data_IF_983104408823
#
_entry.id   IF_983104408823
#
_cell.length_a   1.000
_cell.length_b   1.000
_cell.length_c   1.000
_cell.angle_alpha   90.00
_cell.angle_beta   90.00
_cell.angle_gamma   90.00
#
_symmetry.space_group_name_H-M   'P 1'
#
loop_
_entity.id
_entity.type
_entity.pdbx_description
1 polymer ?
#
# COMPACT_ATOMS: atom_id res chain seq x y z
N UNK A 1 -8.47 -22.05 -13.88
CA UNK A 1 -7.28 -21.40 -12.43
C UNK A 1 -6.92 -23.02 -12.10
N UNK A 2 -5.16 -22.44 -11.66
CA UNK A 2 -4.59 -23.17 -11.18
C UNK A 2 -4.38 -22.94 -9.60
N UNK A 3 -4.65 -24.06 -8.61
CA UNK A 3 -4.76 -24.59 -7.26
C UNK A 3 -3.32 -23.15 -6.78
N UNK A 4 -2.43 -23.15 -7.47
CA UNK A 4 -0.88 -22.18 -7.08
C UNK A 4 -1.81 -20.79 -7.23
N UNK A 5 -2.23 -20.23 -8.58
CA UNK A 5 -2.66 -18.78 -8.32
C UNK A 5 -3.60 -18.67 -7.06
N UNK A 6 -5.10 -20.07 -6.90
CA UNK A 6 -5.37 -19.30 -5.64
C UNK A 6 -4.79 -19.32 -4.42
N UNK A 7 -3.77 -19.88 -3.92
CA UNK A 7 -2.69 -19.48 -2.90
C UNK A 7 -2.19 -18.87 -2.63
N UNK A 8 -1.86 -17.99 -3.53
CA UNK A 8 -1.14 -17.16 -3.99
C UNK A 8 -2.15 -16.37 -4.06
N UNK A 9 -2.76 -15.87 -4.22
CA UNK A 9 -4.02 -14.62 -4.35
C UNK A 9 -4.34 -15.07 -2.86
N UNK A 10 -5.03 -16.00 -2.22
CA UNK A 10 -5.19 -16.26 -0.80
C UNK A 10 -3.97 -15.68 0.14
N UNK A 11 -2.74 -15.73 -0.14
CA UNK A 11 -1.59 -15.44 0.58
C UNK A 11 -1.93 -14.17 0.63
N UNK A 12 -1.54 -13.26 -0.77
CA UNK A 12 -1.58 -12.09 -0.85
C UNK A 12 -2.67 -10.93 0.02
N UNK A 13 -4.10 -11.90 -0.26
CA UNK A 13 -4.99 -11.13 0.45
C UNK A 13 -5.32 -11.06 2.07
N UNK A 14 -4.17 -12.18 2.66
CA UNK A 14 -4.46 -12.66 3.80
C UNK A 14 -3.03 -11.39 4.46
N UNK A 15 -2.19 -11.02 3.73
CA UNK A 15 -1.15 -9.91 3.77
C UNK A 15 -1.39 -8.83 3.69
N UNK A 16 -2.37 -8.43 2.81
CA UNK A 16 -3.10 -7.09 2.73
C UNK A 16 -4.31 -6.97 3.45
N UNK A 17 -5.35 -8.09 4.28
CA UNK A 17 -6.00 -8.19 5.36
C UNK A 17 -5.32 -7.41 6.59
N UNK A 18 -4.08 -7.62 6.70
CA UNK A 18 -3.05 -6.63 8.06
C UNK A 18 -2.63 -5.73 7.59
N UNK A 19 -2.58 -4.69 6.55
CA UNK A 19 -2.23 -3.41 6.56
C UNK A 19 -2.82 -2.49 7.20
N UNK A 20 -2.39 -1.31 7.69
CA UNK A 20 -2.95 -0.12 8.04
C UNK A 20 -4.47 0.10 7.78
N UNK A 21 -5.24 0.38 6.72
CA UNK A 21 -6.33 0.40 6.15
C UNK A 21 -7.26 -0.35 6.89
N UNK A 22 -7.24 -1.84 6.52
CA UNK A 22 -8.02 -3.25 6.56
C UNK A 22 -8.08 -3.32 7.58
N UNK A 23 -7.27 -3.34 9.08
CA UNK A 23 -7.04 -3.73 10.41
C UNK A 23 -7.43 -3.22 11.36
N UNK A 24 -6.23 -1.94 10.91
CA UNK A 24 -6.26 -0.65 11.96
C UNK A 24 -7.37 0.04 12.69
N UNK A 25 -8.07 0.78 11.29
CA UNK A 25 -9.20 1.37 11.47
C UNK A 25 -10.34 0.42 12.05
N UNK A 26 -10.57 -0.79 11.80
CA UNK A 26 -11.60 -1.73 12.65
C UNK A 26 -11.23 -2.12 14.13
N UNK A 27 -10.41 -2.27 14.09
CA UNK A 27 -9.35 -2.56 15.80
C UNK A 27 -9.70 -1.34 16.50
N UNK A 28 -9.51 -0.28 15.75
CA UNK A 28 -9.64 1.35 16.69
C UNK A 28 -11.36 1.53 16.66
N UNK A 29 -11.82 1.32 15.72
CA UNK A 29 -13.46 1.17 15.61
C UNK A 29 -14.19 0.44 17.38
N UNK A 30 -13.44 -1.20 17.03
CA UNK A 30 -13.90 -1.73 18.37
C UNK A 30 -13.08 -1.67 19.91
N UNK A 31 -12.04 -0.72 19.97
CA UNK A 31 -11.78 -0.15 21.06
C UNK A 31 -11.97 1.04 21.20
N UNK A 32 -13.21 1.46 20.98
CA UNK A 32 -13.90 3.14 20.82
C UNK A 32 -15.02 3.09 21.83
N UNK A 33 -14.33 3.85 23.12
CA UNK A 33 -15.81 3.50 24.46
C UNK A 33 -17.21 3.78 23.58
N UNK A 34 -17.93 2.67 24.37
CA UNK A 34 -19.49 3.17 24.12
C UNK A 34 -19.85 1.39 23.58
N UNK A 35 -20.86 1.50 22.85
CA UNK A 35 -21.40 0.07 22.15
C UNK A 35 -20.71 0.08 21.53
N UNK A 36 -20.99 -0.81 20.84
CA UNK A 36 -20.44 -1.59 19.43
C UNK A 36 -21.26 -1.55 18.16
N UNK A 37 -21.03 -0.26 17.39
CA UNK A 37 -21.82 -0.11 16.47
C UNK A 37 -21.60 -0.68 14.97
N UNK A 38 -21.98 -2.18 14.98
CA UNK A 38 -21.72 -3.28 14.03
C UNK A 38 -21.79 -2.78 12.98
N UNK A 39 -22.92 -2.13 12.12
CA UNK A 39 -23.62 -1.44 11.02
C UNK A 39 -22.33 -0.34 10.99
N UNK A 40 -21.83 0.43 11.08
CA UNK A 40 -20.85 1.16 10.72
C UNK A 40 -19.19 0.39 10.44
N UNK A 41 -19.21 -1.06 11.00
CA UNK A 41 -17.70 -1.29 11.25
C UNK A 41 -18.33 -2.59 9.62
N UNK A 42 -19.36 -3.04 9.59
CA UNK A 42 -19.99 -3.91 8.28
C UNK A 42 -19.53 -2.53 7.07
N UNK A 43 -20.85 -1.12 7.16
CA UNK A 43 -20.55 -0.05 6.27
C UNK A 43 -19.00 0.39 5.80
N UNK A 44 -17.56 0.43 6.32
CA UNK A 44 -16.78 0.41 6.61
C UNK A 44 -15.98 -0.63 5.62
N UNK A 45 -16.14 -1.79 6.39
CA UNK A 45 -15.84 -2.96 5.13
C UNK A 45 -16.23 -3.60 3.92
N UNK A 46 -17.59 -3.55 3.64
CA UNK A 46 -18.43 -3.27 2.48
C UNK A 46 -17.81 -1.82 1.68
N UNK A 47 -17.55 -0.71 2.11
CA UNK A 47 -16.84 0.52 1.42
C UNK A 47 -15.35 0.37 0.90
N UNK A 48 -14.94 -0.59 1.93
CA UNK A 48 -12.92 -0.70 1.49
C UNK A 48 -13.19 -1.96 0.41
N UNK A 49 -13.91 -3.06 1.01
CA UNK A 49 -14.33 -3.89 -0.45
C UNK A 49 -14.55 -3.84 -1.63
N UNK A 50 -15.78 -3.09 -1.76
CA UNK A 50 -16.27 -2.41 -3.11
C UNK A 50 -14.95 -1.40 -3.66
N UNK A 51 -14.07 -0.42 -2.82
CA UNK A 51 -13.55 -0.18 -3.68
C UNK A 51 -12.56 -0.53 -4.17
N UNK A 52 -12.20 -1.32 -3.23
CA UNK A 52 -10.61 -2.15 -3.79
C UNK A 52 -11.31 -3.03 -5.25
N UNK A 53 -12.67 -4.03 -5.01
CA UNK A 53 -12.64 -4.76 -6.44
C UNK A 53 -12.97 -3.32 -7.50
N UNK A 54 -13.84 -2.17 -7.22
CA UNK A 54 -13.85 -1.69 -8.25
C UNK A 54 -12.62 -0.72 -8.58
N UNK A 55 -11.81 -0.46 -7.74
CA UNK A 55 -9.67 -0.24 -8.74
C UNK A 55 -9.70 -1.15 -9.33
N UNK A 56 -9.77 -2.83 -8.90
CA UNK A 56 -9.23 -4.02 -9.51
C UNK A 56 -9.65 -4.10 -10.92
N UNK A 57 -10.80 -3.87 -10.90
CA UNK A 57 -12.24 -4.05 -12.04
C UNK A 57 -11.13 -2.97 -13.26
N UNK A 58 -11.36 -1.68 -12.70
CA UNK A 58 -10.33 -0.37 -13.20
C UNK A 58 -9.58 -0.60 -13.70
N UNK A 59 -8.21 -1.65 -12.96
CA UNK A 59 -6.88 -1.53 -13.71
C UNK A 59 -6.73 -2.76 -14.94
N UNK A 60 -7.90 -3.73 -13.83
CA UNK A 60 -7.90 -5.00 -15.65
C UNK A 60 -8.72 -4.40 -16.95
N UNK A 61 -9.48 -3.56 -16.96
CA UNK A 61 -10.13 -3.18 -18.09
C UNK A 61 -9.57 -1.77 -18.33
N UNK A 62 -9.33 -0.95 -17.81
CA UNK A 62 -8.23 -0.14 -18.39
C UNK A 62 -7.09 0.21 -18.37
N UNK A 63 -6.02 -0.62 -17.36
CA UNK A 63 -4.94 -0.75 -17.65
C UNK A 63 -4.05 -0.83 -18.98
N UNK A 64 -4.59 -1.96 -19.82
CA UNK A 64 -4.49 -1.44 -20.82
C UNK A 64 -4.33 -0.26 -21.69
N UNK A 65 -5.64 0.26 -22.15
CA UNK A 65 -5.41 1.69 -22.45
C UNK A 65 -4.77 2.62 -21.81
N UNK A 66 -4.56 2.48 -20.55
CA UNK A 66 -4.04 3.60 -19.54
C UNK A 66 -2.11 3.32 -20.24
N UNK A 67 -1.84 2.05 -20.34
CA UNK A 67 -0.35 1.56 -20.76
C UNK A 67 -0.16 2.39 -21.97
N UNK A 68 -1.09 2.01 -23.22
CA UNK A 68 -0.73 2.41 -24.47
C UNK A 68 -0.59 3.81 -24.35
N UNK A 69 -1.35 4.93 -23.83
CA UNK A 69 -1.60 6.52 -23.68
C UNK A 69 -0.53 6.64 -23.31
N UNK A 70 0.22 5.92 -21.75
CA UNK A 70 1.51 6.52 -21.08
C UNK A 70 2.62 6.19 -21.78
N UNK A 71 2.95 5.08 -22.54
CA UNK A 71 3.89 4.48 -23.31
C UNK A 71 4.27 5.13 -24.33
N UNK A 72 4.10 5.94 -25.23
CA UNK A 72 4.69 6.72 -26.19
C UNK A 72 5.14 8.03 -24.87
N UNK A 73 4.63 8.16 -24.07
CA UNK A 73 4.85 9.54 -23.19
C UNK A 73 6.49 9.44 -22.18
N UNK A 74 6.28 8.10 -21.71
CA UNK A 74 6.90 7.46 -20.67
C UNK A 74 8.48 7.00 -20.91
N UNK A 75 9.00 6.85 -22.84
CA UNK A 75 10.11 6.73 -23.06
C UNK A 75 11.04 8.02 -23.25
N UNK A 76 10.15 9.20 -23.06
CA UNK A 76 10.66 10.86 -23.12
C UNK A 76 12.13 11.05 -22.12
N UNK A 77 12.94 11.14 -22.70
CA UNK A 77 14.28 11.43 -21.72
C UNK A 77 13.78 12.37 -20.43
N UNK A 78 12.88 13.24 -20.51
CA UNK A 78 12.53 13.95 -19.69
C UNK A 78 11.82 13.56 -18.24
N UNK A 79 10.36 12.46 -18.63
CA UNK A 79 9.97 11.98 -18.23
C UNK A 79 10.66 10.64 -16.97
N UNK A 80 12.02 10.14 -17.81
CA UNK A 80 12.61 9.15 -17.27
C UNK A 80 13.52 9.92 -16.47
N UNK A 81 14.10 11.41 -16.16
CA UNK A 81 14.61 11.90 -15.13
C UNK A 81 14.20 12.21 -13.97
N UNK A 82 12.63 12.79 -14.62
CA UNK A 82 11.82 13.15 -13.43
C UNK A 82 11.00 11.31 -12.65
N UNK A 83 11.25 10.36 -13.16
CA UNK A 83 10.85 9.38 -12.76
C UNK A 83 11.71 9.11 -11.54
N UNK A 84 13.18 9.15 -12.43
CA UNK A 84 14.27 9.07 -11.48
C UNK A 84 14.52 9.90 -10.57
N UNK A 85 14.17 11.41 -10.41
CA UNK A 85 14.80 12.06 -9.03
C UNK A 85 13.00 11.44 -8.30
N UNK A 86 11.69 11.34 -8.66
CA UNK A 86 11.00 10.83 -7.56
C UNK A 86 11.55 9.44 -6.83
N UNK A 87 11.65 9.04 -7.55
CA UNK A 87 12.84 7.17 -7.13
C UNK A 87 13.66 7.70 -5.71
N UNK A 88 14.61 8.61 -6.20
CA UNK A 88 15.61 8.42 -5.23
C UNK A 88 15.23 9.70 -4.49
N UNK A 89 14.13 10.52 -4.21
CA UNK A 89 12.96 11.27 -3.78
C UNK A 89 12.70 10.74 -2.51
N UNK A 90 11.82 9.40 -2.95
CA UNK A 90 11.24 8.60 -2.28
C UNK A 90 12.13 7.63 -0.96
N UNK A 91 13.10 7.45 -1.89
CA UNK A 91 14.20 6.57 -1.17
C UNK A 91 14.67 6.81 -0.22
N UNK A 92 15.01 8.53 -0.66
CA UNK A 92 16.15 9.19 0.79
C UNK A 92 14.72 9.45 1.86
N UNK A 93 13.46 9.44 1.34
CA UNK A 93 12.49 10.49 2.67
C UNK A 93 12.82 8.53 3.27
N UNK A 94 12.58 7.38 3.02
CA UNK A 94 12.13 6.69 3.42
C UNK A 94 13.26 6.77 4.88
N UNK A 95 14.75 6.94 4.89
CA UNK A 95 15.29 7.15 6.12
C UNK A 95 14.35 8.69 7.25
N UNK A 96 13.68 8.98 6.72
CA UNK A 96 12.76 10.26 7.50
C UNK A 96 11.68 8.91 8.18
N UNK A 97 11.23 8.67 7.80
CA UNK A 97 10.28 7.70 8.11
C UNK A 97 11.15 6.12 9.36
N UNK A 98 12.15 6.33 9.97
CA UNK A 98 13.09 5.78 10.44
C UNK A 98 12.03 6.08 11.79
N UNK A 99 11.33 4.72 12.52
CA UNK A 99 10.33 4.57 13.35
C UNK A 99 10.81 5.00 15.20
N UNK A 100 12.44 5.02 15.10
CA UNK A 100 12.93 5.95 16.36
C UNK A 100 12.72 7.29 16.20
N UNK A 101 12.72 7.95 15.02
CA UNK A 101 12.20 9.59 15.27
C UNK A 101 10.88 10.11 15.67
N UNK A 102 10.18 9.15 15.26
CA UNK A 102 8.64 9.22 15.60
C UNK A 102 8.19 9.08 17.25
N UNK A 103 8.77 8.80 17.64
CA UNK A 103 8.97 7.96 19.05
C UNK A 103 9.55 9.19 19.78
N UNK A 104 9.88 10.08 20.24
CA UNK A 104 10.75 11.10 20.37
C UNK A 104 9.79 12.48 20.22
N UNK A 105 8.94 12.88 18.69
CA UNK A 105 8.37 13.99 18.70
C UNK A 105 6.99 13.57 18.73
N UNK A 106 6.21 14.41 19.48
CA UNK A 106 4.68 14.20 19.02
C UNK A 106 4.47 14.75 17.99
N UNK A 107 4.58 13.81 16.79
CA UNK A 107 4.71 14.31 15.60
C UNK A 107 3.33 14.65 14.95
N UNK A 108 2.32 13.75 15.03
CA UNK A 108 1.12 13.97 14.95
C UNK A 108 0.05 15.16 15.18
N UNK A 109 0.35 15.39 15.96
CA UNK A 109 -0.01 17.06 17.06
C UNK A 109 1.06 18.37 16.52
N UNK A 110 2.05 18.31 16.25
CA UNK A 110 2.99 19.29 15.63
C UNK A 110 2.79 19.24 14.02
N UNK A 111 2.30 18.16 12.87
CA UNK A 111 1.59 18.02 11.72
C UNK A 111 0.57 18.62 11.79
N UNK A 112 -0.19 18.44 12.85
CA UNK A 112 -1.65 18.96 12.66
C UNK A 112 -1.51 20.83 12.69
N UNK A 113 -0.66 20.74 14.05
CA UNK A 113 -0.39 22.77 14.02
C UNK A 113 0.51 22.63 13.00
N UNK A 114 1.00 22.27 11.93
CA UNK A 114 1.51 23.41 10.76
C UNK A 114 0.66 22.83 9.37
N UNK A 115 0.05 22.07 9.34
CA UNK A 115 -1.05 21.81 9.06
C UNK A 115 -2.15 23.32 8.23
N UNK A 116 -1.99 23.40 9.94
CA UNK A 116 -3.50 24.34 10.36
C UNK A 116 -2.89 25.85 10.38
N UNK A 117 -1.50 25.79 10.48
CA UNK A 117 -0.55 26.90 10.75
C UNK A 117 -0.68 27.87 9.33
N UNK A 118 -1.21 28.72 8.51
CA UNK A 118 -1.40 28.96 7.70
C UNK A 118 -0.02 30.06 6.73
N UNK A 119 1.14 28.83 7.00
CA UNK A 119 2.36 29.37 6.78
C UNK A 119 3.32 28.25 5.92
N UNK A 120 2.03 26.80 5.76
CA UNK A 120 2.43 25.85 4.84
C UNK A 120 2.59 26.27 3.51
N UNK A 121 3.74 26.59 2.68
CA UNK A 121 3.76 26.57 1.49
C UNK A 121 2.88 25.87 0.77
N UNK A 122 2.08 25.99 -0.63
CA UNK A 122 1.45 24.77 -1.14
C UNK A 122 2.27 24.09 -1.94
N UNK A 123 3.77 24.20 -1.75
CA UNK A 123 4.57 22.95 -2.55
C UNK A 123 4.89 21.89 -1.45
N UNK A 124 4.98 22.41 -0.15
CA UNK A 124 4.30 21.54 0.93
C UNK A 124 3.54 20.93 1.07
N UNK A 125 2.48 21.09 1.22
CA UNK A 125 1.61 20.51 1.39
C UNK A 125 1.01 19.87 -0.13
N UNK A 126 1.76 19.83 -1.16
CA UNK A 126 1.81 18.78 -2.38
C UNK A 126 2.52 17.87 -2.07
N UNK A 127 3.93 18.23 -1.67
CA UNK A 127 4.74 16.97 -0.96
C UNK A 127 3.91 16.32 -0.22
N UNK A 128 3.15 16.65 0.62
CA UNK A 128 2.90 15.48 1.67
C UNK A 128 1.68 14.97 1.28
N UNK A 129 1.11 15.35 0.09
CA UNK A 129 -0.12 14.49 -0.55
C UNK A 129 0.04 13.36 -1.34
N UNK A 130 1.46 13.94 -2.29
CA UNK A 130 2.26 12.88 -2.98
C UNK A 130 2.50 11.21 -2.15
N UNK A 131 3.19 12.28 -1.00
CA UNK A 131 3.76 11.44 0.13
C UNK A 131 2.80 10.47 0.86
N UNK A 132 1.73 10.76 0.88
CA UNK A 132 0.44 9.79 1.37
C UNK A 132 -0.09 9.27 0.66
N UNK A 133 -0.16 9.49 -0.74
CA UNK A 133 -0.84 8.80 -2.39
C UNK A 133 0.00 7.83 -2.33
N UNK A 134 1.78 7.77 -2.15
CA UNK A 134 2.53 7.07 -2.65
C UNK A 134 2.66 5.52 -1.45
N UNK A 135 2.34 6.68 -0.20
CA UNK A 135 2.32 5.08 0.90
C UNK A 135 1.25 4.68 0.93
N UNK A 136 -0.03 5.24 0.40
CA UNK A 136 -1.40 4.40 0.01
C UNK A 136 -1.04 3.48 -1.16
N UNK A 137 -0.74 3.76 -2.14
CA UNK A 137 -0.20 2.72 -3.16
C UNK A 137 0.75 2.15 -2.57
N UNK A 138 2.03 2.16 -2.02
CA UNK A 138 2.74 1.21 -1.42
C UNK A 138 2.03 -0.06 -0.61
N UNK A 139 0.87 0.52 0.27
CA UNK A 139 -0.14 -0.60 1.07
C UNK A 139 -0.85 -1.27 0.10
N UNK A 140 -1.70 -0.65 -1.04
CA UNK A 140 -2.07 -1.69 -2.05
C UNK A 140 -1.22 -2.60 -2.88
N UNK A 141 0.16 -2.74 -2.93
CA UNK A 141 1.12 -3.37 -3.14
C UNK A 141 0.39 -4.77 -2.90
N UNK A 142 0.25 -5.45 -2.74
CA UNK A 142 0.07 -6.84 -2.61
C UNK A 142 -1.45 -7.04 -3.39
N UNK A 143 -2.57 -5.80 -3.49
CA UNK A 143 -3.82 -6.00 -3.86
C UNK A 143 -3.40 -5.88 -5.52
N UNK A 144 -2.04 -4.69 -5.97
CA UNK A 144 -1.76 -4.43 -7.28
C UNK A 144 -0.69 -6.20 -7.94
N UNK A 145 -0.13 -6.01 -7.17
CA UNK A 145 0.42 -7.92 -7.29
C UNK A 145 -0.73 -8.78 -7.44
N UNK A 146 -1.56 -8.86 -6.92
CA UNK A 146 -2.69 -9.77 -7.30
C UNK A 146 -3.87 -9.53 -8.72
N UNK A 147 -3.93 -8.25 -8.58
CA UNK A 147 -4.61 -7.47 -10.32
C UNK A 147 -3.55 -7.87 -11.32
N UNK A 148 -2.50 -7.80 -10.81
CA UNK A 148 -1.44 -7.93 -12.51
C UNK A 148 -1.18 -9.62 -12.44
N UNK A 149 -1.69 -10.49 -11.54
CA UNK A 149 -1.40 -12.20 -11.72
C UNK A 149 -3.05 -12.48 -12.17
N UNK A 150 -3.78 -11.97 -12.31
CA UNK A 150 -5.44 -12.07 -12.47
C UNK A 150 -5.22 -11.97 -13.83
N UNK A 151 -4.75 -10.15 -14.36
CA UNK A 151 -4.81 -9.39 -16.07
C UNK A 151 -3.99 -10.43 -16.94
N UNK A 152 -3.27 -11.35 -16.03
CA UNK A 152 -2.32 -12.30 -17.02
C UNK A 152 -2.52 -13.77 -16.70
N UNK A 153 -3.37 -14.00 -16.27
CA UNK A 153 -4.27 -15.24 -15.98
C UNK A 153 -5.55 -15.37 -17.39
N UNK A 154 -5.26 -15.69 -18.37
CA UNK A 154 -6.31 -16.34 -19.27
C UNK A 154 -7.47 -16.82 -18.73
N UNK A 155 -8.31 -15.49 -17.95
CA UNK A 155 -9.97 -15.54 -17.29
C UNK A 155 -10.90 -15.13 -17.85
N UNK A 156 -12.19 -15.52 -18.19
CA UNK A 156 -13.13 -15.24 -19.05
C UNK A 156 -13.17 -13.63 -17.43
N UNK A 157 -14.03 -12.95 -18.50
CA UNK A 157 -14.42 -11.76 -17.72
C UNK A 157 -15.09 -11.61 -16.37
N UNK A 158 -16.67 -12.67 -16.68
CA UNK A 158 -17.08 -12.84 -15.12
C UNK A 158 -15.70 -13.82 -14.03
N UNK A 159 -15.16 -14.76 -14.52
CA UNK A 159 -14.47 -15.24 -13.76
C UNK A 159 -13.21 -13.90 -12.41
N UNK A 160 -12.80 -13.14 -13.70
CA UNK A 160 -11.87 -11.57 -13.28
C UNK A 160 -13.01 -11.52 -11.61
N UNK A 161 -14.25 -11.22 -12.22
CA UNK A 161 -15.01 -10.68 -11.10
C UNK A 161 -15.22 -11.28 -9.75
N UNK A 162 -15.29 -12.53 -10.42
CA UNK A 162 -15.65 -13.31 -8.94
C UNK A 162 -14.16 -13.74 -8.26
N UNK A 163 -12.88 -13.80 -8.62
CA UNK A 163 -11.74 -13.86 -7.98
C UNK A 163 -11.40 -12.73 -7.28
N UNK A 164 -11.63 -11.31 -7.98
CA UNK A 164 -11.41 -10.03 -7.20
C UNK A 164 -12.54 -10.11 -6.00
N UNK A 165 -13.99 -10.92 -6.23
CA UNK A 165 -14.45 -9.99 -5.03
C UNK A 165 -14.13 -10.77 -4.16
N UNK A 166 -13.19 -12.72 -4.71
CA UNK A 166 -13.58 -13.49 -3.39
C UNK A 166 -12.14 -13.01 -2.54
N UNK A 167 -10.77 -12.63 -3.07
CA UNK A 167 -10.20 -11.31 -2.87
C UNK A 167 -10.34 -10.68 -1.88
N UNK A 168 -11.36 -9.98 -1.89
CA UNK A 168 -11.95 -8.53 -1.13
C UNK A 168 -12.45 -9.45 -0.30
N UNK A 169 -13.51 -11.02 -0.10
CA UNK A 169 -14.19 -11.28 0.64
C UNK A 169 -12.83 -11.71 1.81
N UNK A 170 -11.58 -12.60 1.44
CA UNK A 170 -10.69 -13.05 2.13
C UNK A 170 -9.81 -12.20 2.96
N UNK A 171 -9.32 -10.48 2.54
CA UNK A 171 -9.16 -9.64 3.00
C UNK A 171 -10.05 -8.92 3.99
N UNK A 172 -11.55 -9.13 4.10
CA UNK A 172 -11.73 -8.40 5.40
C UNK A 172 -12.87 -9.64 6.35
N UNK A 173 -12.54 -10.85 6.05
CA UNK A 173 -12.47 -11.91 6.90
C UNK A 173 -11.88 -11.85 7.92
N UNK A 174 -10.52 -11.15 8.65
CA UNK A 174 -10.18 -11.39 9.67
C UNK A 174 -11.01 -10.08 10.64
N UNK A 175 -11.25 -9.08 10.08
CA UNK A 175 -12.29 -8.14 10.88
C UNK A 175 -13.49 -8.29 11.07
N UNK A 176 -13.73 -9.10 9.86
CA UNK A 176 -15.67 -9.90 10.88
C UNK A 176 -15.47 -10.82 11.89
N UNK A 177 -13.67 -11.51 11.67
CA UNK A 177 -13.79 -12.33 13.06
C UNK A 177 -13.44 -11.35 14.16
N UNK A 178 -12.63 -10.95 14.06
CA UNK A 178 -12.59 -9.96 15.10
C UNK A 178 -13.65 -9.38 15.81
N UNK A 179 -14.77 -8.74 15.10
CA UNK A 179 -15.98 -8.30 15.41
C UNK A 179 -16.57 -9.48 16.04
N UNK A 180 -17.11 -10.63 15.36
CA UNK A 180 -17.25 -11.65 15.75
C UNK A 180 -16.78 -12.24 17.29
N UNK A 181 -15.81 -12.23 17.26
CA UNK A 181 -15.20 -12.54 18.51
C UNK A 181 -14.97 -11.03 19.92
N UNK A 182 -14.99 -10.21 19.48
CA UNK A 182 -15.28 -8.96 20.07
C UNK A 182 -16.88 -8.90 20.99
N UNK A 183 -17.82 -9.52 19.98
CA UNK A 183 -19.27 -10.06 20.60
C UNK A 183 -19.58 -10.85 21.34
N UNK A 184 -18.74 -11.81 21.21
CA UNK A 184 -18.85 -13.20 21.92
C UNK A 184 -18.15 -13.51 23.37
N UNK A 185 -17.04 -12.73 22.88
CA UNK A 185 -15.72 -12.51 24.20
C UNK A 185 -15.56 -11.18 24.54
N UNK A 186 -16.71 -9.81 25.13
CA UNK A 186 -15.57 -9.29 25.00
C UNK A 186 -14.48 -8.31 25.73
N UNK A 187 -14.20 -9.31 27.03
CA UNK A 187 -13.26 -8.23 27.52
C UNK A 187 -12.22 -9.13 27.67
N UNK A 188 -11.52 -10.38 27.01
CA UNK A 188 -10.27 -10.87 26.54
C UNK A 188 -9.89 -10.15 25.34
N UNK A 189 -10.80 -10.14 24.33
CA UNK A 189 -10.49 -9.69 23.03
C UNK A 189 -10.49 -7.89 23.26
N UNK A 190 -10.76 -7.04 24.13
CA UNK A 190 -10.41 -5.75 24.44
C UNK A 190 -8.98 -6.00 25.03
N UNK A 191 -8.25 -7.16 25.32
CA UNK A 191 -7.10 -7.09 26.19
C UNK A 191 -6.26 -6.92 24.63
N UNK A 192 -6.27 -8.48 23.95
CA UNK A 192 -6.06 -8.17 22.41
C UNK A 192 -6.11 -7.31 21.88
N UNK A 193 -7.22 -6.31 21.47
CA UNK A 193 -7.05 -5.04 20.67
C UNK A 193 -6.30 -4.25 20.90
N UNK A 194 -6.35 -4.31 22.42
CA UNK A 194 -5.21 -3.28 23.13
C UNK A 194 -3.86 -3.18 22.82
N UNK A 195 -3.63 -4.70 23.17
CA UNK A 195 -2.18 -5.15 22.45
C UNK A 195 -1.67 -5.09 21.30
N UNK A 196 -2.47 -5.42 20.16
CA UNK A 196 -2.70 -5.31 18.63
C UNK A 196 -2.59 -3.90 18.28
N UNK A 197 -2.87 -2.94 19.04
CA UNK A 197 -3.41 -0.95 18.87
C UNK A 197 -1.94 -0.78 19.24
N UNK A 198 -1.60 -1.25 20.30
CA UNK A 198 0.53 -0.92 21.18
C UNK A 198 1.15 -1.38 20.18
N UNK A 199 1.06 -2.40 19.36
CA UNK A 199 2.34 -3.36 18.33
C UNK A 199 2.06 -2.87 17.32
N UNK A 200 0.87 -2.36 16.76
CA UNK A 200 0.79 -1.63 15.30
C UNK A 200 1.65 -0.30 15.46
N UNK A 201 0.90 0.49 16.64
CA UNK A 201 1.70 2.03 16.47
C UNK A 201 3.08 1.59 16.78
N UNK A 202 3.51 0.81 17.36
CA UNK A 202 4.94 0.74 17.75
C UNK A 202 5.82 0.24 16.49
N UNK A 203 5.51 -0.49 16.01
CA UNK A 203 6.17 -1.63 14.44
C UNK A 203 5.42 -0.63 13.51
N UNK A 204 4.90 -0.21 13.20
CA UNK A 204 4.03 0.30 11.65
C UNK A 204 4.56 1.20 11.04
N UNK A 205 5.35 2.16 11.86
CA UNK A 205 6.08 3.23 11.68
C UNK A 205 7.45 2.93 11.07
N UNK A 206 8.30 1.84 11.38
CA UNK A 206 9.18 1.53 10.58
C UNK A 206 8.77 0.48 9.00
N UNK A 207 7.79 -0.31 8.84
CA UNK A 207 7.80 -1.06 7.71
C UNK A 207 7.16 0.29 6.53
N UNK A 208 6.55 1.36 6.95
CA UNK A 208 6.34 2.32 6.01
C UNK A 208 7.50 2.82 5.37
N UNK A 209 8.74 3.37 5.85
CA UNK A 209 9.93 3.32 5.33
C UNK A 209 10.37 2.68 4.88
N UNK A 210 10.49 1.31 5.16
CA UNK A 210 11.05 0.22 4.23
C UNK A 210 10.55 -0.04 3.09
N UNK A 211 8.71 0.30 3.07
CA UNK A 211 8.38 0.09 1.60
C UNK A 211 8.69 1.05 0.99
N UNK A 212 8.72 2.33 1.38
CA UNK A 212 9.14 3.78 0.41
C UNK A 212 10.49 3.51 0.38
N UNK A 213 11.49 3.16 0.53
CA UNK A 213 12.52 2.59 0.92
C UNK A 213 12.91 1.87 -0.50
N UNK A 214 12.13 0.46 -0.78
CA UNK A 214 12.72 -0.31 -1.62
C UNK A 214 11.65 0.44 -2.96
N UNK A 215 10.43 0.52 -2.71
CA UNK A 215 9.87 1.09 -4.05
C UNK A 215 10.71 2.20 -4.61
N UNK A 216 11.52 3.41 -4.01
CA UNK A 216 11.86 4.16 -4.13
C UNK A 216 13.03 4.11 -4.97
N UNK A 217 13.88 2.85 -4.53
CA UNK A 217 14.86 2.37 -5.15
C UNK A 217 14.96 1.72 -6.17
N UNK A 218 13.43 0.71 -6.61
CA UNK A 218 13.24 -0.12 -7.65
C UNK A 218 12.98 1.56 -9.21
N UNK A 219 12.09 2.14 -8.96
CA UNK A 219 11.45 2.98 -9.80
C UNK A 219 13.10 3.40 -10.25
N UNK A 220 13.94 4.37 -8.98
CA UNK A 220 15.24 4.95 -9.41
C UNK A 220 16.02 3.71 -10.01
N UNK A 221 16.43 2.41 -9.96
CA UNK A 221 16.91 1.67 -10.46
C UNK A 221 16.38 1.56 -12.13
N UNK A 222 15.10 1.16 -12.60
CA UNK A 222 14.40 1.18 -14.09
C UNK A 222 14.97 2.58 -14.54
N UNK A 223 14.44 3.89 -13.83
CA UNK A 223 14.89 4.69 -14.45
C UNK A 223 16.67 5.23 -15.34
N UNK A 224 17.31 5.08 -14.25
CA UNK A 224 18.28 5.25 -14.21
C UNK A 224 19.38 3.92 -15.49
N UNK A 225 18.69 2.73 -15.53
CA UNK A 225 19.31 1.71 -16.39
C UNK A 225 18.59 1.94 -17.62
N UNK A 226 17.22 2.61 -18.05
CA UNK A 226 16.64 3.07 -19.26
C UNK A 226 17.25 4.64 -19.89
N UNK A 227 17.83 5.36 -18.75
CA UNK A 227 19.06 6.32 -19.47
C UNK A 227 19.98 6.09 -19.52
N UNK A 228 20.50 4.47 -19.47
CA UNK A 228 21.66 4.34 -19.85
C UNK A 228 22.98 4.57 -18.94
N UNK A 229 22.69 5.10 -17.56
CA UNK A 229 23.29 5.64 -16.25
C UNK A 229 24.08 4.25 -15.80
N UNK A 230 23.22 2.98 -16.07
CA UNK A 230 23.78 1.48 -15.43
C UNK A 230 24.01 0.58 -16.23
N UNK A 231 24.11 1.46 -17.71
CA UNK A 231 25.07 0.53 -18.90
C UNK A 231 26.64 0.59 -19.52
N UNK A 232 27.01 0.89 -18.23
CA UNK A 232 28.20 1.41 -18.86
C UNK A 232 29.42 -0.26 -18.75
N UNK A 233 29.56 -0.39 -19.82
CA UNK A 233 30.22 -1.99 -19.97
C UNK A 233 31.41 -2.23 -19.06
N UNK A 234 31.47 -2.41 -17.64
CA UNK A 234 32.41 -3.35 -17.02
C UNK A 234 33.44 -4.49 -17.92
N UNK A 235 33.99 -3.92 -19.09
CA UNK A 235 34.54 -5.05 -19.87
C UNK A 235 35.22 -5.08 -18.80
N UNK A 236 35.76 -6.25 -18.24
CA UNK A 236 36.94 -6.94 -17.68
C UNK A 236 37.32 -7.38 -18.68
N UNK A 237 38.17 -6.95 -18.92
CA UNK A 237 39.49 -7.87 -19.72
C UNK A 237 40.69 -8.79 -19.11
N UNK A 238 39.46 -10.10 -19.49
CA UNK A 238 40.32 -10.99 -18.82
C UNK A 238 41.28 -11.51 -19.13
N UNK A 239 42.07 -11.48 -19.85
CA UNK A 239 42.82 -11.68 -21.01
C UNK A 239 44.20 -10.41 -21.82
N UNK A 240 44.71 -9.44 -19.85
CA UNK A 240 46.00 -8.72 -20.30
C UNK A 240 46.68 -9.31 -19.09
N UNK A 241 47.55 -10.37 -19.30
CA UNK A 241 48.44 -11.46 -18.27
C UNK A 241 49.69 -11.46 -19.37
#
# INVERSE_FOLDING_TARGET
MTVGLLLTLAGLALIDSTSIGTLFIPVWLLLTPGPIRVGRILTYLGTIAGFYLGVGLLLVWGGTRLAEALGGALDHRPVLWAQLALGVGLFVLSFRYDGKRQRRSGGVLRWRDRATSGDASARWLVGLALLAALAEVATMLPYLGAVTLVSTADLSGPAVVAVLAGYCVVMVVPALLLLGARLAFPAPIERLLGRLNRWITQKAGGALGWVLGIAGFLIARDAAYRLGLLGGAVEIDLFNW
#
